data_IF_196141834065
#
_entry.id   IF_196141834065
#
_cell.length_a   1.000
_cell.length_b   1.000
_cell.length_c   1.000
_cell.angle_alpha   90.00
_cell.angle_beta   90.00
_cell.angle_gamma   90.00
#
_symmetry.space_group_name_H-M   'P 1'
#
loop_
_entity.id
_entity.type
_entity.pdbx_description
1 polymer ?
#
# COMPACT_ATOMS: atom_id res chain seq x y z
N UNK A 1 4.38 -13.64 -3.89
CA UNK A 1 3.44 -13.56 -2.87
C UNK A 1 2.42 -14.70 -2.91
N UNK A 2 1.27 -14.51 -3.54
CA UNK A 2 0.05 -15.36 -4.31
C UNK A 2 -0.51 -16.46 -3.81
N UNK A 3 0.64 -17.17 -4.34
CA UNK A 3 0.24 -18.68 -4.15
C UNK A 3 1.19 -19.28 -2.64
N UNK A 4 1.69 -18.68 -2.00
CA UNK A 4 2.08 -18.91 -0.81
C UNK A 4 0.83 -18.29 0.52
N UNK A 5 0.29 -16.96 0.56
CA UNK A 5 -0.76 -16.94 0.99
C UNK A 5 -1.83 -17.28 1.49
N UNK A 6 -2.19 -18.05 0.10
CA UNK A 6 -3.46 -18.87 -0.14
C UNK A 6 -3.57 -19.99 0.78
N UNK A 7 -5.16 -19.35 0.97
CA UNK A 7 -5.38 -20.23 2.16
C UNK A 7 -5.13 -19.88 3.57
N UNK A 8 -4.55 -18.80 3.49
CA UNK A 8 -3.75 -18.40 5.32
C UNK A 8 -4.18 -16.49 5.24
N UNK A 9 -4.50 -16.63 6.68
CA UNK A 9 -4.73 -14.87 7.19
C UNK A 9 -2.98 -15.03 6.93
N UNK A 10 -2.23 -13.67 5.91
CA UNK A 10 -1.52 -13.46 5.93
C UNK A 10 -0.86 -11.84 6.45
N UNK A 11 -0.13 -11.25 7.36
CA UNK A 11 0.13 -10.34 7.47
C UNK A 11 1.32 -9.53 6.84
N UNK A 12 1.92 -8.82 6.12
CA UNK A 12 2.81 -8.23 5.17
C UNK A 12 2.69 -6.95 5.89
N UNK A 13 4.25 -6.36 6.32
CA UNK A 13 5.11 -5.41 6.28
C UNK A 13 5.66 -4.97 5.47
N UNK A 14 5.53 -3.98 4.41
CA UNK A 14 6.28 -4.13 3.29
C UNK A 14 6.61 -2.40 2.98
N UNK A 15 8.03 -2.25 2.54
CA UNK A 15 8.37 -0.57 2.33
C UNK A 15 8.37 -0.86 0.68
N UNK A 16 7.72 -1.42 0.08
CA UNK A 16 7.43 -1.55 -1.30
C UNK A 16 6.17 -1.33 -2.02
N UNK A 17 5.64 -0.39 -2.58
CA UNK A 17 4.21 -0.46 -3.10
C UNK A 17 4.10 -1.35 -3.68
N UNK A 18 4.42 -1.73 -4.25
CA UNK A 18 4.31 -3.54 -5.25
C UNK A 18 3.52 -4.28 -4.56
N UNK A 19 4.29 -4.67 -3.37
CA UNK A 19 4.24 -5.61 -2.24
C UNK A 19 2.11 -5.42 -1.47
N UNK A 20 2.22 -4.07 -1.22
CA UNK A 20 1.13 -3.91 -0.54
C UNK A 20 0.23 -3.42 -1.62
N UNK A 21 0.12 -2.98 -2.78
CA UNK A 21 -1.21 -2.91 -3.96
C UNK A 21 -1.42 -4.72 -4.26
N UNK A 22 -0.88 -5.73 -3.74
CA UNK A 22 -1.38 -6.74 -3.95
C UNK A 22 -2.59 -7.34 -3.13
N UNK A 23 -2.60 -6.61 -1.78
CA UNK A 23 -2.98 -7.04 -0.57
C UNK A 23 -4.46 -6.30 -0.78
N UNK A 24 -5.38 -7.77 -0.23
CA UNK A 24 -7.14 -8.02 0.23
C UNK A 24 -7.48 -6.41 1.04
N UNK A 25 -6.21 -6.05 1.66
CA UNK A 25 -6.71 -5.11 3.16
C UNK A 25 -5.18 -4.38 3.43
N UNK A 26 -5.56 -2.80 3.24
CA UNK A 26 -4.27 -2.22 3.27
C UNK A 26 -4.67 -1.58 4.55
N UNK A 27 -3.59 -1.29 5.72
CA UNK A 27 -3.44 -0.25 6.85
C UNK A 27 -2.45 0.46 6.79
N UNK A 28 -2.43 1.97 7.21
CA UNK A 28 -1.81 2.72 6.69
C UNK A 28 -1.12 3.13 8.33
N UNK A 29 0.11 3.18 8.44
CA UNK A 29 -0.16 3.64 10.45
C UNK A 29 0.99 4.64 10.32
N UNK A 30 0.84 5.56 10.73
CA UNK A 30 1.68 7.15 11.53
C UNK A 30 1.23 7.47 12.93
N UNK A 31 2.65 7.28 13.36
CA UNK A 31 2.72 8.14 14.89
C UNK A 31 1.72 6.86 16.16
N UNK A 32 2.16 5.27 15.48
CA UNK A 32 1.28 4.27 16.20
C UNK A 32 0.27 3.97 15.91
N UNK A 33 -0.79 4.87 15.14
CA UNK A 33 -1.88 4.73 14.69
C UNK A 33 -2.59 4.30 13.45
N UNK A 34 -3.67 3.77 13.44
CA UNK A 34 -3.75 3.42 11.83
C UNK A 34 -4.32 4.68 11.50
N UNK A 35 -4.19 5.56 10.33
CA UNK A 35 -4.69 6.70 10.12
C UNK A 35 -5.59 6.67 8.74
N UNK A 36 -5.49 4.92 7.92
CA UNK A 36 -6.48 4.94 6.54
C UNK A 36 -6.37 3.45 6.73
N UNK A 37 -7.50 2.94 6.21
CA UNK A 37 -7.63 1.40 6.25
C UNK A 37 -8.21 1.33 4.92
N UNK A 38 -8.36 0.44 3.77
CA UNK A 38 -9.25 0.43 2.82
C UNK A 38 -8.11 -0.87 1.79
N UNK A 39 -9.02 -0.85 0.19
CA UNK A 39 -7.70 -1.67 -0.74
C UNK A 39 -7.37 -0.37 -1.39
N UNK A 40 -6.69 -0.88 -2.39
CA UNK A 40 -5.71 -0.16 -3.00
C UNK A 40 -6.37 1.50 -3.76
N UNK A 41 -7.64 0.63 -4.09
CA UNK A 41 -8.09 1.24 -5.19
C UNK A 41 -8.92 2.42 -4.34
N UNK A 42 -9.37 2.17 -3.23
CA UNK A 42 -10.38 2.95 -2.02
C UNK A 42 -9.10 4.01 -1.63
N UNK A 43 -8.31 3.72 -1.36
CA UNK A 43 -7.20 4.40 -0.71
C UNK A 43 -6.22 5.76 -1.74
N UNK A 44 -6.79 5.06 -2.96
CA UNK A 44 -6.73 5.95 -3.98
C UNK A 44 -7.27 7.23 -3.93
N UNK A 45 -8.09 6.57 -4.12
CA UNK A 45 -9.55 7.47 -4.62
C UNK A 45 -9.79 8.63 -3.32
N UNK A 46 -9.37 8.27 -1.87
CA UNK A 46 -9.42 9.18 -0.76
C UNK A 46 -8.71 10.04 -1.25
N UNK A 47 -7.75 9.64 -1.81
CA UNK A 47 -6.43 11.32 -2.07
C UNK A 47 -5.71 11.25 -0.61
N UNK A 48 -5.55 10.76 0.31
CA UNK A 48 -4.84 10.70 1.81
C UNK A 48 -3.69 10.48 1.56
N UNK A 49 -3.02 10.29 2.97
CA UNK A 49 -1.79 9.57 2.82
C UNK A 49 -0.94 8.58 2.43
N UNK A 50 -2.08 7.53 2.03
CA UNK A 50 -1.53 6.20 1.34
C UNK A 50 -1.49 6.83 -0.36
N UNK A 51 -2.17 8.06 -0.86
CA UNK A 51 -2.48 8.22 -2.24
C UNK A 51 -0.68 9.17 -2.51
N UNK A 52 -0.54 10.28 -0.99
CA UNK A 52 0.51 10.85 -1.24
C UNK A 52 1.95 10.32 -1.27
N UNK A 53 2.10 9.15 -0.87
CA UNK A 53 3.33 8.14 -0.60
C UNK A 53 2.75 7.65 -1.70
N UNK A 54 2.17 6.74 -2.16
CA UNK A 54 2.29 6.36 -4.11
C UNK A 54 2.68 6.84 -4.79
N UNK A 55 2.18 8.71 -5.02
CA UNK A 55 2.62 9.64 -5.73
C UNK A 55 4.16 9.56 -5.68
N UNK A 56 4.39 10.12 -4.31
CA UNK A 56 5.98 10.35 -3.98
C UNK A 56 7.33 9.20 -4.66
N UNK A 57 6.56 7.87 -4.73
CA UNK A 57 6.92 6.74 -4.94
C UNK A 57 7.26 6.45 -6.44
N UNK A 58 5.75 6.93 -6.87
CA UNK A 58 5.85 7.12 -8.87
C UNK A 58 7.00 7.96 -9.19
N UNK A 59 6.53 9.28 -8.93
CA UNK A 59 7.46 10.49 -9.58
C UNK A 59 8.94 10.40 -9.67
N UNK A 60 9.63 9.39 -8.48
CA UNK A 60 10.93 9.24 -8.32
C UNK A 60 11.27 8.14 -9.90
N UNK A 61 10.36 7.51 -10.25
CA UNK A 61 10.53 6.61 -11.11
C UNK A 61 10.56 7.13 -12.39
N UNK A 62 9.45 8.71 -12.46
CA UNK A 62 9.67 9.00 -13.78
C UNK A 62 11.15 10.01 -14.40
N UNK A 63 12.22 10.12 -13.45
CA UNK A 63 13.23 10.66 -13.60
C UNK A 63 14.21 10.15 -14.05
N UNK A 64 14.26 8.52 -14.07
CA UNK A 64 15.13 7.56 -14.94
C UNK A 64 14.99 6.91 -15.95
N UNK A 65 13.53 7.66 -16.65
CA UNK A 65 13.43 7.44 -18.52
C UNK A 65 13.57 8.15 -19.11
#
# INVERSE_FOLDING_TARGET
>A
MKTLMRGRTSFVIAHRLSTIQEADKILVLKDGQIIEQGNHESLLADKGFYYDLYQSQFSKKAEEA
#
